data_IF_085587608763
#
_entry.id   IF_085587608763
#
_cell.length_a   1.000
_cell.length_b   1.000
_cell.length_c   1.000
_cell.angle_alpha   90.00
_cell.angle_beta   90.00
_cell.angle_gamma   90.00
#
_symmetry.space_group_name_H-M   'P 1'
#
loop_
_entity.id
_entity.type
_entity.pdbx_description
1 polymer ?
#
# COMPACT_ATOMS: atom_id res chain seq x y z
N UNK A 1 -5.83 21.51 -1.57
CA UNK A 1 -5.04 21.54 -2.74
C UNK A 1 -3.87 22.71 -2.22
N UNK A 2 -2.88 22.72 -1.64
CA UNK A 2 -1.83 23.78 -1.46
C UNK A 2 -1.49 24.73 -2.19
N UNK A 3 -1.45 25.24 -2.30
CA UNK A 3 -0.67 26.31 -3.80
C UNK A 3 0.76 26.59 -3.49
N UNK A 4 1.68 26.42 -4.26
CA UNK A 4 3.21 26.33 -4.57
C UNK A 4 3.67 27.14 -3.68
N UNK A 5 3.20 28.36 -3.70
CA UNK A 5 3.68 29.84 -2.34
C UNK A 5 3.32 30.19 -1.12
N UNK A 6 2.85 28.90 -0.83
CA UNK A 6 2.37 29.09 0.87
C UNK A 6 3.61 28.39 1.91
N UNK A 7 4.05 28.82 2.95
CA UNK A 7 4.72 28.69 3.56
C UNK A 7 4.83 27.10 3.55
N UNK A 8 3.32 26.74 4.02
CA UNK A 8 3.33 24.89 4.46
C UNK A 8 3.79 24.36 3.02
N UNK A 9 3.55 24.95 2.23
CA UNK A 9 4.05 23.90 0.47
C UNK A 9 5.31 23.59 0.86
N UNK A 10 6.36 24.90 0.85
CA UNK A 10 7.57 25.31 0.77
C UNK A 10 8.08 24.17 2.21
N UNK A 11 7.42 24.16 3.18
CA UNK A 11 7.80 23.14 4.51
C UNK A 11 7.60 22.11 4.12
N UNK A 12 6.66 21.55 3.47
CA UNK A 12 6.72 20.45 2.88
C UNK A 12 7.76 19.57 2.14
N UNK A 13 8.20 20.57 0.96
CA UNK A 13 9.19 20.16 0.30
C UNK A 13 10.75 20.29 0.79
N UNK A 14 10.34 20.74 1.62
CA UNK A 14 11.97 21.12 2.68
C UNK A 14 12.10 19.61 3.47
N UNK A 15 10.68 19.11 4.19
CA UNK A 15 10.99 17.55 4.37
C UNK A 15 10.89 16.97 3.88
N UNK A 16 10.38 16.82 2.31
CA UNK A 16 10.57 16.08 1.50
C UNK A 16 11.91 15.72 0.83
N UNK A 17 12.62 16.86 0.96
CA UNK A 17 14.24 16.81 0.15
C UNK A 17 15.11 16.43 1.42
N UNK A 18 14.79 17.00 2.97
CA UNK A 18 15.98 16.83 4.10
C UNK A 18 15.32 15.49 4.63
N UNK A 19 14.51 15.20 4.63
CA UNK A 19 14.07 13.69 5.58
C UNK A 19 13.35 12.83 4.96
N UNK A 20 14.56 11.47 4.34
CA UNK A 20 14.27 10.80 3.66
C UNK A 20 13.53 9.64 4.60
N UNK A 21 12.19 9.39 4.03
CA UNK A 21 11.69 8.25 4.72
C UNK A 21 11.48 6.99 4.75
N UNK A 22 12.78 6.42 4.75
CA UNK A 22 12.69 4.90 4.80
C UNK A 22 11.28 3.32 4.50
N UNK A 23 11.36 2.82 3.94
CA UNK A 23 10.34 1.84 3.52
C UNK A 23 10.18 1.17 4.85
N UNK A 24 9.39 0.62 5.28
CA UNK A 24 9.04 0.18 6.74
C UNK A 24 8.00 -1.27 6.15
N UNK A 25 8.32 -2.41 6.70
CA UNK A 25 7.26 -3.28 6.72
C UNK A 25 7.14 -3.86 7.87
N UNK A 26 5.99 -4.48 8.27
CA UNK A 26 5.50 -4.97 9.55
C UNK A 26 5.17 -6.70 9.12
N UNK A 27 5.96 -7.56 9.78
CA UNK A 27 5.17 -9.08 9.33
C UNK A 27 4.79 -10.04 10.69
N UNK A 28 3.68 -10.15 10.39
CA UNK A 28 3.32 -11.28 11.93
C UNK A 28 3.40 -12.42 11.14
N UNK A 29 4.33 -13.38 11.25
CA UNK A 29 4.34 -14.71 11.67
C UNK A 29 3.40 -15.53 12.77
N UNK A 30 2.56 -16.63 12.09
CA UNK A 30 1.84 -17.57 12.99
C UNK A 30 2.62 -18.79 12.68
N UNK A 31 2.15 -19.38 13.86
CA UNK A 31 2.10 -21.31 14.15
C UNK A 31 3.97 -20.79 13.90
N UNK A 32 4.86 -20.22 14.75
CA UNK A 32 6.48 -20.26 14.89
C UNK A 32 6.48 -20.85 16.65
N UNK A 33 7.85 -20.84 16.45
CA UNK A 33 8.41 -21.14 18.04
C UNK A 33 9.25 -19.46 17.91
N UNK A 34 9.65 -18.94 18.87
CA UNK A 34 10.72 -17.93 19.42
C UNK A 34 11.87 -18.07 18.58
N UNK A 35 12.64 -18.98 18.95
CA UNK A 35 13.93 -19.63 18.06
C UNK A 35 13.75 -19.08 16.20
N UNK A 36 12.69 -19.84 15.81
CA UNK A 36 12.32 -19.54 14.44
C UNK A 36 11.70 -18.61 13.77
N UNK A 37 11.27 -17.38 14.94
CA UNK A 37 11.39 -16.09 14.73
C UNK A 37 12.69 -15.28 14.68
N UNK A 38 13.44 -15.53 15.86
CA UNK A 38 14.40 -15.17 15.69
C UNK A 38 15.40 -15.50 14.57
N UNK A 39 15.95 -16.65 14.04
CA UNK A 39 16.58 -17.21 13.10
C UNK A 39 15.93 -16.32 11.55
N UNK A 40 14.56 -16.71 11.38
CA UNK A 40 14.41 -15.77 10.64
C UNK A 40 14.27 -13.87 10.61
N UNK A 41 14.19 -13.37 11.73
CA UNK A 41 14.89 -11.95 11.41
C UNK A 41 16.18 -11.89 11.28
N UNK A 42 17.01 -12.67 11.49
CA UNK A 42 18.69 -12.82 11.27
C UNK A 42 18.90 -12.62 9.88
N UNK A 43 17.80 -13.80 9.30
CA UNK A 43 17.77 -14.35 7.89
C UNK A 43 17.22 -13.16 6.65
N UNK A 44 16.36 -12.43 7.47
CA UNK A 44 16.04 -10.77 6.52
C UNK A 44 16.37 -9.93 6.73
N UNK A 45 17.41 -9.40 7.81
CA UNK A 45 18.30 -8.74 8.07
C UNK A 45 19.47 -8.93 7.10
N UNK A 46 19.74 -10.04 6.66
CA UNK A 46 20.90 -10.19 5.74
C UNK A 46 20.74 -10.11 4.00
N UNK A 47 19.81 -9.58 3.68
CA UNK A 47 18.77 -9.35 2.61
C UNK A 47 19.30 -8.01 2.22
N UNK A 48 19.72 -7.90 0.68
CA UNK A 48 20.13 -6.15 0.32
C UNK A 48 19.21 -5.46 -0.08
N UNK A 49 19.37 -4.44 0.74
CA UNK A 49 18.18 -3.19 0.77
C UNK A 49 17.25 -3.20 2.19
N UNK A 50 17.76 -4.22 2.81
CA UNK A 50 17.01 -4.37 4.29
C UNK A 50 18.16 -3.31 5.12
N UNK A 51 17.80 -2.36 5.92
CA UNK A 51 18.94 -2.20 7.07
C UNK A 51 18.79 -2.48 8.36
N UNK A 52 17.61 -2.66 8.83
CA UNK A 52 17.88 -3.78 10.21
C UNK A 52 16.08 -4.28 9.98
N UNK A 53 16.07 -5.57 11.04
CA UNK A 53 15.06 -6.01 11.31
C UNK A 53 14.79 -6.37 12.90
N UNK A 54 13.99 -5.93 13.06
CA UNK A 54 13.78 -5.92 14.31
C UNK A 54 12.89 -7.09 15.39
N UNK A 55 13.11 -8.10 16.14
CA UNK A 55 12.31 -8.51 16.19
C UNK A 55 12.63 -8.78 18.29
N UNK A 56 11.74 -7.93 18.72
CA UNK A 56 11.99 -7.02 19.99
C UNK A 56 12.59 -6.25 19.87
N UNK A 57 13.22 -5.74 21.25
CA UNK A 57 14.34 -4.56 21.83
C UNK A 57 15.51 -4.92 21.63
N UNK A 58 15.96 -6.25 21.04
CA UNK A 58 17.32 -6.35 20.76
C UNK A 58 18.34 -6.85 21.87
N UNK A 59 17.60 -6.67 22.82
CA UNK A 59 18.42 -6.80 24.06
C UNK A 59 18.23 -8.68 25.14
N UNK A 60 19.47 -9.23 24.89
CA UNK A 60 19.59 -10.29 26.17
C UNK A 60 18.64 -10.76 27.35
N UNK A 61 18.14 -9.27 27.61
CA UNK A 61 17.49 -8.96 29.01
C UNK A 61 15.65 -8.80 28.84
N UNK A 62 15.28 -9.05 27.57
CA UNK A 62 13.59 -8.26 27.21
C UNK A 62 13.11 -8.91 28.93
N UNK A 63 12.05 -8.35 29.38
CA UNK A 63 10.80 -8.71 30.44
C UNK A 63 10.32 -9.62 29.64
N UNK A 64 9.38 -10.26 30.23
CA UNK A 64 7.98 -11.29 29.63
C UNK A 64 6.95 -9.96 29.57
N UNK A 65 6.81 -9.14 29.98
CA UNK A 65 6.30 -8.03 29.19
C UNK A 65 6.37 -7.46 28.05
N UNK A 66 7.77 -7.34 27.20
CA UNK A 66 8.41 -6.21 26.65
C UNK A 66 8.22 -7.39 25.42
N UNK A 67 8.21 -8.93 25.82
CA UNK A 67 8.44 -10.01 25.01
C UNK A 67 7.18 -10.27 24.27
N UNK A 68 5.67 -10.16 25.18
CA UNK A 68 4.44 -10.14 25.21
C UNK A 68 4.35 -9.04 24.49
N UNK A 69 4.37 -8.07 23.78
CA UNK A 69 4.65 -7.30 22.40
C UNK A 69 4.86 -7.53 21.31
N UNK A 70 5.62 -8.51 20.91
CA UNK A 70 6.13 -8.92 19.33
C UNK A 70 6.21 -10.76 19.72
N UNK A 71 5.87 -11.11 20.96
CA UNK A 71 6.05 -12.75 21.17
C UNK A 71 4.85 -13.15 21.71
N UNK A 72 3.48 -13.46 21.08
CA UNK A 72 2.63 -14.03 22.07
C UNK A 72 1.99 -15.42 21.45
N UNK A 73 2.29 -16.11 22.62
CA UNK A 73 1.76 -18.01 22.30
C UNK A 73 2.49 -18.48 21.33
N UNK A 74 2.12 -18.56 19.86
CA UNK A 74 2.78 -19.19 18.57
C UNK A 74 2.76 -17.64 17.62
N UNK A 75 2.44 -16.92 17.98
CA UNK A 75 2.75 -15.50 16.59
C UNK A 75 3.95 -14.10 17.69
N UNK A 76 4.32 -13.96 15.82
CA UNK A 76 5.81 -13.62 16.06
C UNK A 76 5.63 -12.20 15.51
N UNK A 77 5.73 -11.21 15.57
CA UNK A 77 5.58 -9.88 15.08
C UNK A 77 7.60 -9.33 14.65
N UNK A 78 7.62 -8.82 13.57
CA UNK A 78 8.66 -8.76 13.11
C UNK A 78 8.62 -7.17 12.89
N UNK A 79 9.31 -6.19 12.96
CA UNK A 79 9.53 -4.97 12.10
C UNK A 79 10.88 -5.18 11.56
N UNK A 80 10.82 -4.31 10.00
CA UNK A 80 11.88 -4.36 9.16
C UNK A 80 11.67 -2.71 8.38
N UNK A 81 12.89 -2.42 8.46
CA UNK A 81 13.26 -1.20 7.44
C UNK A 81 14.37 -1.31 6.89
N UNK A 82 13.70 -0.79 5.37
CA UNK A 82 14.33 -0.75 4.30
C UNK A 82 15.38 -0.05 3.98
N UNK A 83 16.17 0.55 3.38
CA UNK A 83 17.58 1.09 2.83
C UNK A 83 17.37 2.04 1.90
N UNK A 84 16.23 2.12 1.65
CA UNK A 84 15.37 3.39 0.66
C UNK A 84 14.15 3.82 0.87
N UNK A 85 13.44 4.52 0.09
CA UNK A 85 12.18 5.43 0.15
C UNK A 85 10.98 3.70 -0.35
N UNK A 86 10.00 3.86 -0.11
CA UNK A 86 8.90 3.06 -0.07
C UNK A 86 8.68 2.81 -1.59
N UNK A 87 9.18 3.51 -2.45
CA UNK A 87 8.81 3.28 -4.15
C UNK A 87 10.11 3.10 -4.81
N UNK A 88 11.58 2.92 -4.24
CA UNK A 88 13.13 2.65 -4.68
C UNK A 88 12.86 1.04 -4.92
N UNK A 89 13.81 1.17 -5.81
CA UNK A 89 13.83 -0.10 -7.32
C UNK A 89 14.46 -1.20 -5.78
N UNK A 90 15.58 -0.70 -4.84
CA UNK A 90 16.34 -1.66 -3.90
C UNK A 90 15.19 -2.30 -2.81
N UNK A 91 14.53 -1.12 -1.90
CA UNK A 91 13.21 -1.49 -1.19
C UNK A 91 12.48 -2.39 -2.08
N UNK A 92 11.70 -2.54 -2.95
CA UNK A 92 10.81 -3.03 -4.11
C UNK A 92 11.46 -4.87 -3.79
N UNK A 93 12.74 -4.61 -4.16
CA UNK A 93 13.99 -5.95 -4.89
C UNK A 93 13.88 -6.81 -3.50
N UNK A 94 13.90 -5.96 -2.78
CA UNK A 94 14.59 -6.54 -0.98
C UNK A 94 12.87 -6.99 -0.69
N UNK A 95 11.70 -6.67 -1.13
CA UNK A 95 10.68 -7.00 -0.16
C UNK A 95 9.88 -8.15 -0.82
N UNK A 96 10.28 -8.13 -2.36
CA UNK A 96 9.91 -9.16 -3.20
C UNK A 96 10.72 -10.87 -2.81
N UNK A 97 11.87 -10.39 -2.61
CA UNK A 97 13.22 -11.67 -1.63
C UNK A 97 12.22 -11.90 -0.56
N UNK A 98 12.13 -10.76 0.92
CA UNK A 98 11.50 -11.06 1.70
C UNK A 98 10.31 -11.80 1.63
N UNK A 99 9.01 -11.50 1.03
CA UNK A 99 7.67 -12.47 0.16
C UNK A 99 8.03 -13.92 -0.07
N UNK A 100 9.45 -13.84 -1.22
CA UNK A 100 9.99 -14.78 -1.49
C UNK A 100 10.27 -16.18 -0.31
N UNK A 101 11.05 -15.63 0.43
CA UNK A 101 11.44 -16.47 1.81
C UNK A 101 10.65 -16.29 2.83
N UNK A 102 9.23 -15.48 3.11
CA UNK A 102 8.23 -16.19 4.05
C UNK A 102 7.04 -17.10 3.20
N UNK A 103 7.55 -17.17 1.78
CA UNK A 103 6.32 -18.23 1.18
C UNK A 103 5.90 -19.64 2.00
N UNK A 104 7.18 -19.99 2.30
CA UNK A 104 6.64 -21.33 3.34
C UNK A 104 5.95 -21.46 4.60
N UNK A 105 6.08 -20.28 5.45
CA UNK A 105 5.78 -19.58 6.73
C UNK A 105 4.01 -19.17 6.26
N UNK A 106 2.93 -19.14 7.61
CA UNK A 106 2.12 -18.78 7.80
C UNK A 106 2.50 -16.95 8.12
N UNK A 107 2.74 -16.35 7.46
CA UNK A 107 2.97 -14.40 7.62
C UNK A 107 2.15 -13.74 6.46
N UNK A 108 1.54 -12.55 7.68
CA UNK A 108 0.94 -11.61 6.80
C UNK A 108 1.82 -10.37 7.03
N UNK A 109 2.10 -9.85 5.84
CA UNK A 109 2.82 -8.73 5.82
C UNK A 109 1.73 -7.51 5.88
N UNK A 110 2.31 -6.53 6.30
CA UNK A 110 1.70 -5.19 6.23
C UNK A 110 3.21 -4.17 5.87
N UNK A 111 3.16 -3.33 4.92
CA UNK A 111 4.34 -2.84 4.63
C UNK A 111 3.78 -1.44 3.58
N UNK A 112 4.67 -0.25 3.17
CA UNK A 112 4.57 0.86 2.67
C UNK A 112 5.45 0.70 1.21
N UNK A 113 6.15 -0.57 1.20
CA UNK A 113 7.23 -0.89 -0.08
C UNK A 113 6.42 -1.69 -0.75
N UNK A 114 6.05 -1.39 -2.06
CA UNK A 114 5.52 -2.01 -3.38
C UNK A 114 4.14 -2.60 -2.41
N UNK A 115 3.70 -2.24 -1.76
CA UNK A 115 2.06 -2.10 -1.50
C UNK A 115 1.63 -0.20 -2.13
N UNK A 116 1.83 -0.43 -3.37
CA UNK A 116 0.83 0.81 -3.60
C UNK A 116 -0.48 0.18 -3.82
N UNK A 117 -0.64 0.90 -2.61
CA UNK A 117 -2.65 1.08 -2.11
C UNK A 117 -3.46 1.68 -3.63
N UNK A 118 -2.41 2.58 -4.49
CA UNK A 118 -3.01 3.04 -5.64
C UNK A 118 -3.03 1.66 -6.93
N UNK A 119 -2.45 0.32 -6.89
CA UNK A 119 -2.54 -0.20 -7.86
C UNK A 119 -3.70 -1.12 -7.56
N UNK A 120 -3.47 -1.21 -5.88
CA UNK A 120 -4.77 -2.39 -5.47
C UNK A 120 -6.22 -1.23 -5.61
N UNK A 121 -6.34 0.07 -5.17
CA UNK A 121 -7.40 0.90 -5.27
C UNK A 121 -7.51 0.98 -6.82
N UNK A 122 -6.67 1.38 -8.23
CA UNK A 122 -6.90 1.00 -8.88
C UNK A 122 -7.66 0.04 -10.00
N UNK A 123 -7.15 -1.28 -9.39
CA UNK A 123 -7.99 -2.48 -9.77
C UNK A 123 -9.39 -2.66 -9.30
N UNK A 124 -9.80 -2.47 -7.35
CA UNK A 124 -10.77 -2.16 -7.04
C UNK A 124 -11.72 -1.17 -7.63
N UNK A 125 -11.45 0.12 -8.20
CA UNK A 125 -11.84 1.12 -8.60
C UNK A 125 -12.40 0.81 -9.94
N UNK A 126 -11.22 -0.31 -10.99
CA UNK A 126 -12.37 -0.81 -12.53
C UNK A 126 -13.44 -1.53 -12.09
N UNK A 127 -13.33 -2.72 -11.20
CA UNK A 127 -14.46 -2.96 -10.94
C UNK A 127 -15.70 -2.87 -10.40
N UNK A 128 -15.49 -1.38 -8.98
CA UNK A 128 -16.41 -1.32 -9.06
C UNK A 128 -17.77 -0.17 -10.34
N UNK A 129 -16.08 0.29 -10.87
CA UNK A 129 -17.33 1.20 -12.11
C UNK A 129 -17.57 0.42 -13.35
N UNK A 130 -16.81 -0.77 -13.50
CA UNK A 130 -17.56 -1.58 -14.43
C UNK A 130 -19.05 -2.27 -14.04
N UNK A 131 -19.05 -2.20 -12.36
CA UNK A 131 -20.51 -3.02 -12.11
C UNK A 131 -21.41 -1.35 -11.90
N UNK A 132 -21.01 -0.63 -11.58
CA UNK A 132 -21.92 0.28 -11.33
C UNK A 132 -22.20 0.62 -12.73
N UNK A 133 -22.15 0.61 -13.67
CA UNK A 133 -21.98 0.66 -15.49
C UNK A 133 -23.31 -0.17 -15.69
N UNK A 134 -22.83 -1.48 -15.22
CA UNK A 134 -23.76 -2.60 -15.72
C UNK A 134 -25.57 -2.41 -14.83
N UNK A 135 -25.32 -1.51 -13.70
CA UNK A 135 -26.55 -1.15 -12.40
C UNK A 135 -26.52 -0.55 -13.11
N UNK A 136 -26.61 0.88 -13.30
CA UNK A 136 -27.23 2.06 -14.65
C UNK A 136 -27.60 1.44 -16.02
N UNK A 137 -26.60 0.95 -16.84
CA UNK A 137 -27.77 0.48 -17.79
C UNK A 137 -29.08 -0.21 -17.66
N UNK A 138 -28.80 -1.64 -16.60
CA UNK A 138 -30.12 -1.94 -16.39
C UNK A 138 -31.14 -1.78 -15.63
N UNK A 139 -30.96 -0.29 -14.94
CA UNK A 139 -32.00 0.49 -14.65
C UNK A 139 -32.75 1.09 -15.30
N UNK A 140 -31.91 1.64 -16.32
CA UNK A 140 -32.01 2.75 -17.36
C UNK A 140 -32.98 1.96 -18.50
N UNK A 141 -32.13 0.71 -18.75
CA UNK A 141 -33.23 -0.34 -19.57
C UNK A 141 -34.60 -1.11 -19.04
N UNK A 142 -34.75 -1.05 -17.48
CA UNK A 142 -35.91 -0.83 -17.08
C UNK A 142 -36.87 -0.19 -16.73
N UNK A 143 -36.66 0.87 -16.62
CA UNK A 143 -37.18 2.55 -15.92
C UNK A 143 -37.47 3.10 -17.87
N UNK A 144 -36.78 3.11 -18.73
CA UNK A 144 -36.84 4.00 -19.96
C UNK A 144 -37.92 2.88 -20.64
N UNK A 145 -38.95 3.43 -21.55
CA UNK A 145 -40.12 3.43 -22.44
C UNK A 145 -39.19 3.38 -24.13
N UNK A 146 -38.40 3.89 -24.14
CA UNK A 146 -37.65 4.05 -25.14
C UNK A 146 -36.11 3.64 -25.18
N UNK A 147 -36.09 2.64 -26.05
CA UNK A 147 -34.81 2.15 -26.25
C UNK A 147 -33.53 2.72 -26.91
N UNK A 148 -33.84 4.02 -27.48
CA UNK A 148 -33.04 5.64 -28.26
C UNK A 148 -32.96 6.02 -27.09
N UNK A 149 -33.32 6.43 -26.00
CA UNK A 149 -33.15 7.22 -24.92
C UNK A 149 -32.04 6.53 -24.13
N UNK A 150 -31.63 5.74 -23.77
CA UNK A 150 -30.26 5.08 -22.86
C UNK A 150 -29.37 4.93 -23.48
N UNK A 151 -29.20 5.18 -25.05
CA UNK A 151 -28.02 4.99 -25.39
C UNK A 151 -27.44 7.21 -25.78
N UNK A 152 -28.40 7.90 -25.56
CA UNK A 152 -28.30 9.09 -25.79
C UNK A 152 -28.15 9.65 -24.03
N UNK A 153 -28.73 9.35 -23.11
CA UNK A 153 -28.07 9.28 -21.53
C UNK A 153 -26.85 8.81 -21.56
N UNK A 154 -26.10 7.91 -21.40
CA UNK A 154 -25.29 7.19 -21.39
C UNK A 154 -23.97 8.11 -22.29
N UNK A 155 -24.27 8.62 -24.35
CA UNK A 155 -23.41 9.43 -24.42
C UNK A 155 -23.26 10.74 -23.83
N UNK A 156 -24.49 11.18 -23.06
CA UNK A 156 -24.37 12.47 -22.21
C UNK A 156 -23.22 12.51 -21.30
N UNK A 157 -23.54 11.20 -20.17
CA UNK A 157 -22.47 10.85 -19.51
C UNK A 157 -21.43 10.58 -19.91
N UNK A 158 -20.76 9.88 -21.03
CA UNK A 158 -19.71 9.68 -20.85
C UNK A 158 -18.93 11.28 -21.54
N UNK A 159 -19.95 11.62 -22.41
CA UNK A 159 -18.96 13.33 -22.59
C UNK A 159 -18.99 14.16 -21.64
N UNK A 160 -19.64 14.13 -20.53
CA UNK A 160 -19.62 14.75 -19.28
C UNK A 160 -18.32 14.01 -18.78
N UNK A 161 -18.07 12.78 -17.89
CA UNK A 161 -17.11 11.92 -17.60
C UNK A 161 -15.92 12.85 -18.44
N UNK A 162 -15.69 12.86 -19.68
CA UNK A 162 -14.63 12.78 -20.35
C UNK A 162 -14.20 14.85 -20.45
N UNK A 163 -15.32 15.30 -20.20
CA UNK A 163 -15.05 17.04 -20.74
C UNK A 163 -14.34 16.88 -18.55
N UNK A 164 -15.11 16.37 -17.31
CA UNK A 164 -14.58 16.69 -16.33
C UNK A 164 -13.10 16.19 -16.38
N UNK A 165 -12.74 14.84 -16.52
CA UNK A 165 -11.53 14.29 -16.87
C UNK A 165 -10.19 15.37 -17.66
N UNK A 166 -11.03 15.82 -18.39
CA UNK A 166 -10.04 16.91 -19.25
C UNK A 166 -9.90 18.61 -18.81
N UNK A 167 -10.85 18.70 -18.05
CA UNK A 167 -10.59 19.88 -17.40
C UNK A 167 -9.98 19.91 -16.27
N UNK A 168 -9.81 18.78 -15.34
CA UNK A 168 -8.69 18.30 -14.20
C UNK A 168 -7.20 18.02 -15.30
N UNK A 169 -7.18 17.70 -16.52
CA UNK A 169 -6.29 17.73 -17.29
C UNK A 169 -5.66 19.11 -17.23
N UNK A 170 -6.08 20.10 -18.08
CA UNK A 170 -6.00 21.75 -18.30
C UNK A 170 -6.11 22.42 -16.93
N UNK A 171 -6.03 22.26 -16.28
CA UNK A 171 -5.91 22.45 -14.52
C UNK A 171 -4.59 22.18 -14.32
N UNK A 172 -3.84 20.99 -14.41
CA UNK A 172 -2.51 20.89 -13.79
C UNK A 172 -2.87 19.83 -12.78
N UNK A 173 -4.24 19.55 -12.30
CA UNK A 173 -4.71 19.16 -11.31
C UNK A 173 -4.93 17.53 -11.50
N UNK A 174 -3.56 16.95 -11.65
CA UNK A 174 -4.11 15.10 -11.73
C UNK A 174 -3.07 14.99 -10.45
N UNK A 175 -2.76 14.48 -9.76
CA UNK A 175 -2.43 13.04 -8.88
C UNK A 175 -2.68 11.92 -8.93
#
# INVERSE_FOLDING_TARGET
YLPENTETRQGLTIMEDEFITYGTARIMLSNVTYDMAANLAAELASIDGVTSVSFGNGTEQDTPEEIAEYFKGSDALLSVTFDGEETDPISLSAMEEIKQRLAPYDASIDSTVGDSQAETLDQEMQVIFAVSVVIIVLVLGLTSHSFAEVPVLLLTFGAAALLNMGTNFLLGEIS
#
